data_IF_073383479194
#
_entry.id   IF_073383479194
#
_cell.length_a   1.000
_cell.length_b   1.000
_cell.length_c   1.000
_cell.angle_alpha   90.00
_cell.angle_beta   90.00
_cell.angle_gamma   90.00
#
_symmetry.space_group_name_H-M   'P 1'
#
loop_
_entity.id
_entity.type
_entity.pdbx_description
1 polymer ?
#
# COMPACT_ATOMS: atom_id res chain seq x y z
N UNK A 1 5.72 14.74 -30.65
CA UNK A 1 4.78 14.22 -29.10
C UNK A 1 5.73 13.78 -28.13
N UNK A 2 5.71 13.51 -27.16
CA UNK A 2 6.15 13.10 -25.90
C UNK A 2 4.86 12.35 -24.92
N UNK A 3 5.54 11.18 -24.64
CA UNK A 3 4.48 10.72 -23.80
C UNK A 3 5.35 10.12 -22.68
N UNK A 4 6.13 10.63 -20.91
CA UNK A 4 6.59 10.60 -20.10
C UNK A 4 5.48 10.01 -18.63
N UNK A 5 6.09 8.81 -17.90
CA UNK A 5 5.60 8.19 -16.52
C UNK A 5 6.20 9.47 -15.92
N UNK A 6 4.99 10.71 -15.19
CA UNK A 6 5.36 11.12 -14.43
C UNK A 6 5.35 10.62 -12.56
N UNK A 7 6.19 11.17 -11.77
CA UNK A 7 6.73 11.36 -10.47
C UNK A 7 5.12 11.00 -9.89
N UNK A 8 4.39 11.45 -10.30
CA UNK A 8 2.93 11.20 -9.73
C UNK A 8 2.23 9.63 -10.27
N UNK A 9 2.79 8.78 -10.72
CA UNK A 9 2.49 7.42 -11.26
C UNK A 9 1.36 7.49 -12.08
N UNK A 10 0.97 8.62 -13.01
CA UNK A 10 0.45 9.13 -14.01
C UNK A 10 1.47 9.76 -15.67
N UNK A 11 0.55 9.45 -16.68
CA UNK A 11 1.26 9.48 -18.13
C UNK A 11 0.93 10.68 -18.36
N UNK A 12 1.82 11.48 -19.00
CA UNK A 12 2.00 12.89 -18.97
C UNK A 12 2.38 12.86 -20.71
N UNK A 13 1.26 13.20 -21.71
CA UNK A 13 1.14 13.92 -22.86
C UNK A 13 1.48 14.70 -22.86
N UNK A 14 3.05 15.33 -23.92
CA UNK A 14 3.27 16.81 -24.39
C UNK A 14 3.87 17.39 -25.43
N UNK A 15 4.29 18.22 -26.01
CA UNK A 15 4.85 18.78 -27.05
C UNK A 15 5.90 19.31 -26.73
N UNK A 16 6.80 18.95 -27.08
CA UNK A 16 8.07 19.77 -27.59
C UNK A 16 8.96 18.86 -26.31
N UNK A 17 9.69 19.84 -25.33
CA UNK A 17 10.63 19.10 -23.92
C UNK A 17 9.93 18.90 -22.96
N UNK A 18 10.13 17.84 -22.44
CA UNK A 18 9.28 17.37 -21.01
C UNK A 18 9.37 18.54 -19.92
N UNK A 19 8.11 18.76 -19.29
CA UNK A 19 7.79 19.75 -18.65
C UNK A 19 6.23 19.33 -17.66
N UNK A 20 5.74 20.95 -17.29
CA UNK A 20 4.55 20.03 -16.59
C UNK A 20 3.43 20.83 -17.41
N UNK A 21 3.28 21.17 -18.43
CA UNK A 21 2.35 21.54 -19.57
C UNK A 21 1.72 20.27 -19.91
N UNK A 22 1.23 19.23 -19.75
CA UNK A 22 0.83 18.07 -19.95
C UNK A 22 -0.63 17.83 -19.89
N UNK A 23 -1.15 16.74 -20.93
CA UNK A 23 -2.27 16.52 -20.76
C UNK A 23 -2.11 14.79 -20.08
N UNK A 24 -2.93 14.79 -18.65
CA UNK A 24 -2.77 13.28 -17.79
C UNK A 24 -3.09 12.44 -17.57
N UNK A 25 -3.17 11.31 -17.40
CA UNK A 25 -4.22 9.59 -17.46
C UNK A 25 -3.45 8.99 -17.00
N UNK A 26 -4.34 8.37 -16.19
CA UNK A 26 -3.72 7.13 -15.67
C UNK A 26 -3.07 5.75 -16.62
N UNK A 27 -2.31 4.90 -16.17
CA UNK A 27 -1.28 4.18 -16.97
C UNK A 27 -2.30 3.39 -17.45
N UNK A 28 -3.77 2.68 -16.71
CA UNK A 28 -4.75 1.48 -17.67
C UNK A 28 -5.30 2.15 -18.50
N UNK A 29 -5.42 3.35 -18.75
CA UNK A 29 -5.90 4.67 -19.71
C UNK A 29 -5.81 4.81 -20.99
N UNK A 30 -4.19 4.25 -21.11
CA UNK A 30 -3.45 4.31 -22.24
C UNK A 30 -3.81 3.98 -23.48
N UNK A 31 -3.86 2.89 -23.36
CA UNK A 31 -4.75 1.46 -24.23
C UNK A 31 -6.17 2.27 -24.70
N UNK A 32 -7.18 2.65 -24.19
CA UNK A 32 -8.23 3.30 -24.31
C UNK A 32 -8.15 4.40 -25.38
N UNK A 33 -7.04 5.76 -24.91
CA UNK A 33 -6.74 6.74 -25.60
C UNK A 33 -5.85 6.12 -26.85
N UNK A 34 -5.10 5.18 -26.87
CA UNK A 34 -4.06 5.14 -28.35
C UNK A 34 -5.06 4.84 -28.85
N UNK A 35 -6.39 3.68 -28.46
CA UNK A 35 -7.31 3.94 -29.79
C UNK A 35 -8.28 4.45 -30.19
N UNK A 36 -8.32 5.49 -29.14
CA UNK A 36 -9.03 7.06 -29.61
C UNK A 36 -8.30 7.69 -30.94
N UNK A 37 -7.25 7.67 -30.71
CA UNK A 37 -6.09 8.55 -32.01
C UNK A 37 -6.04 7.95 -32.89
N UNK A 38 -5.85 6.63 -32.92
CA UNK A 38 -5.92 5.97 -34.55
C UNK A 38 -7.77 5.57 -34.89
N UNK A 39 -8.39 5.71 -34.10
CA UNK A 39 -9.42 5.89 -34.86
C UNK A 39 -9.72 7.60 -35.42
N UNK A 40 -9.30 8.35 -34.75
CA UNK A 40 -9.01 9.39 -35.45
C UNK A 40 -8.32 9.82 -36.31
N UNK A 41 -7.46 9.23 -36.62
CA UNK A 41 -6.02 9.12 -37.75
C UNK A 41 -6.41 8.55 -38.84
N UNK A 42 -7.70 7.49 -38.98
CA UNK A 42 -8.39 7.01 -39.68
C UNK A 42 -9.55 7.79 -40.39
N UNK A 43 -10.07 8.87 -39.82
CA UNK A 43 -11.02 9.27 -39.54
C UNK A 43 -11.10 10.44 -40.92
N UNK A 44 -11.40 10.17 -42.71
CA UNK A 44 -11.38 11.06 -43.60
C UNK A 44 -12.50 12.24 -43.21
N UNK A 45 -13.52 12.45 -42.06
CA UNK A 45 -14.49 13.91 -42.09
C UNK A 45 -14.00 14.14 -40.61
N UNK A 46 -14.45 15.48 -40.89
CA UNK A 46 -14.74 16.22 -39.18
C UNK A 46 -15.03 15.07 -38.03
N UNK A 47 -14.58 14.81 -37.11
CA UNK A 47 -14.58 13.52 -35.62
C UNK A 47 -14.39 14.17 -34.52
N UNK A 48 -14.94 13.92 -33.72
CA UNK A 48 -15.07 14.68 -31.93
C UNK A 48 -15.11 13.59 -31.11
N UNK A 49 -14.41 13.05 -30.38
CA UNK A 49 -14.19 12.07 -29.33
C UNK A 49 -13.56 12.44 -28.30
N UNK A 50 -14.84 12.41 -27.04
CA UNK A 50 -14.60 13.21 -25.72
C UNK A 50 -14.40 11.59 -24.90
N UNK A 51 -12.79 11.22 -24.24
CA UNK A 51 -12.37 10.44 -23.78
C UNK A 51 -12.65 10.88 -21.90
N UNK A 52 -13.99 10.57 -21.30
CA UNK A 52 -14.10 10.60 -19.73
C UNK A 52 -13.04 9.70 -19.19
N UNK A 53 -12.12 10.74 -18.17
CA UNK A 53 -10.68 10.31 -17.40
C UNK A 53 -11.68 9.00 -16.33
N UNK A 54 -11.09 7.96 -16.53
CA UNK A 54 -11.60 7.21 -15.00
C UNK A 54 -10.90 7.30 -13.57
N UNK A 55 -9.42 8.28 -13.60
CA UNK A 55 -8.42 8.56 -13.14
C UNK A 55 -8.72 10.61 -12.56
N UNK A 56 -8.43 10.80 -11.60
CA UNK A 56 -8.68 11.98 -10.97
C UNK A 56 -7.82 12.81 -11.35
N UNK A 57 -6.43 12.35 -12.28
CA UNK A 57 -4.99 12.60 -12.26
C UNK A 57 -5.17 14.46 -13.79
N UNK A 58 -4.51 15.57 -13.30
CA UNK A 58 -4.79 16.55 -13.62
C UNK A 58 -5.40 17.64 -13.32
N UNK A 59 -5.14 18.79 -14.45
CA UNK A 59 -6.44 19.70 -13.99
C UNK A 59 -7.83 19.66 -14.63
N UNK A 60 -8.23 18.46 -14.89
CA UNK A 60 -9.67 18.06 -15.69
C UNK A 60 -10.17 16.41 -16.28
N UNK A 61 -11.22 15.75 -16.01
CA UNK A 61 -11.57 14.95 -16.26
C UNK A 61 -11.88 14.34 -17.39
N UNK A 62 -11.40 15.25 -18.41
CA UNK A 62 -11.45 14.73 -19.89
C UNK A 62 -10.80 14.87 -20.86
N UNK A 63 -10.43 13.61 -22.23
CA UNK A 63 -9.42 14.22 -23.16
C UNK A 63 -10.25 14.73 -24.53
N UNK A 64 -10.18 15.71 -25.60
CA UNK A 64 -11.44 15.83 -26.33
C UNK A 64 -10.30 16.07 -27.64
N UNK A 65 -10.56 14.97 -28.56
CA UNK A 65 -9.12 14.29 -29.98
C UNK A 65 -10.82 14.91 -30.94
N UNK A 66 -10.44 16.36 -31.89
CA UNK A 66 -10.91 16.53 -32.81
C UNK A 66 -10.31 16.72 -34.00
N UNK A 67 -11.04 16.44 -34.64
CA UNK A 67 -10.27 16.19 -36.36
C UNK A 67 -11.52 17.78 -37.38
N UNK A 68 -10.93 18.31 -38.09
CA UNK A 68 -11.63 19.27 -38.00
C UNK A 68 -11.47 18.92 -39.85
N UNK A 69 -12.22 20.02 -40.58
CA UNK A 69 -12.42 19.67 -42.16
C UNK A 69 -11.14 19.71 -42.71
N UNK A 70 -10.53 20.43 -42.37
CA UNK A 70 -8.92 21.24 -43.02
C UNK A 70 -7.95 19.66 -43.10
N UNK A 71 -8.48 18.81 -42.11
CA UNK A 71 -7.29 17.85 -41.60
C UNK A 71 -6.89 18.04 -40.11
N UNK A 72 -6.82 19.24 -39.81
CA UNK A 72 -5.92 20.11 -38.43
C UNK A 72 -6.67 18.62 -37.27
N UNK A 73 -5.89 18.21 -36.63
CA UNK A 73 -6.32 17.30 -35.42
C UNK A 73 -5.63 18.13 -34.16
N UNK A 74 -6.69 18.35 -33.25
CA UNK A 74 -6.53 19.22 -31.93
C UNK A 74 -6.95 17.86 -30.88
N UNK A 75 -5.62 17.86 -29.83
CA UNK A 75 -5.75 17.19 -29.33
C UNK A 75 -5.96 18.12 -27.42
N UNK A 76 -6.89 18.12 -26.42
CA UNK A 76 -6.97 18.79 -25.57
C UNK A 76 -7.65 18.04 -24.03
N UNK A 77 -6.86 18.85 -23.29
CA UNK A 77 -6.94 18.14 -21.75
C UNK A 77 -6.28 18.79 -20.70
N UNK A 78 -6.75 19.03 -19.52
CA UNK A 78 -5.88 19.84 -18.20
C UNK A 78 -5.37 20.93 -18.69
N UNK A 79 -6.31 21.59 -19.66
CA UNK A 79 -5.61 23.24 -19.81
C UNK A 79 -4.95 23.67 -21.06
N UNK A 80 -4.28 22.10 -21.58
CA UNK A 80 -3.75 21.91 -22.41
C UNK A 80 -4.11 21.50 -24.25
N UNK A 81 -3.92 22.43 -25.19
CA UNK A 81 -4.19 21.87 -26.05
C UNK A 81 -3.01 21.92 -27.39
N UNK A 82 -3.25 20.94 -27.92
CA UNK A 82 -1.88 20.38 -29.00
C UNK A 82 -2.42 20.26 -30.35
N UNK A 83 -2.18 20.92 -31.29
CA UNK A 83 -2.17 20.66 -32.39
C UNK A 83 -1.63 19.55 -33.15
N UNK A 84 -1.77 19.13 -33.82
CA UNK A 84 -0.98 17.81 -34.17
C UNK A 84 -1.42 17.00 -35.87
N UNK A 85 -0.15 16.66 -36.36
CA UNK A 85 -0.50 16.20 -37.97
C UNK A 85 -1.00 14.90 -37.23
N UNK A 86 -1.46 14.16 -39.01
CA UNK A 86 -1.81 12.74 -39.06
C UNK A 86 -0.46 11.91 -38.11
N UNK A 87 0.79 12.20 -38.62
CA UNK A 87 1.48 11.35 -38.13
C UNK A 87 2.47 11.26 -37.03
N UNK A 88 2.19 12.41 -36.13
CA UNK A 88 2.10 13.06 -35.01
C UNK A 88 1.30 12.22 -33.92
N UNK A 89 0.16 12.12 -34.11
CA UNK A 89 -1.05 11.33 -33.76
C UNK A 89 -0.65 9.48 -33.68
N UNK A 90 -0.65 9.05 -35.21
CA UNK A 90 0.09 7.36 -35.31
C UNK A 90 0.86 7.40 -34.28
N UNK A 91 2.09 8.01 -34.17
CA UNK A 91 3.10 7.93 -33.59
C UNK A 91 3.08 7.99 -31.53
N UNK A 92 2.02 9.05 -31.53
CA UNK A 92 1.67 9.01 -30.09
C UNK A 92 0.26 8.04 -29.70
N UNK A 93 -0.02 7.72 -30.46
CA UNK A 93 -0.63 6.13 -29.99
C UNK A 93 -0.06 4.74 -30.17
N UNK A 94 0.97 4.95 -31.10
CA UNK A 94 1.52 3.71 -30.90
C UNK A 94 2.72 3.96 -29.91
N UNK A 95 3.08 4.66 -29.55
CA UNK A 95 4.04 5.56 -28.08
C UNK A 95 3.07 5.08 -26.73
N UNK A 96 1.82 5.06 -26.94
CA UNK A 96 0.86 5.08 -25.57
C UNK A 96 0.44 3.34 -25.56
N UNK A 97 0.33 2.58 -26.68
CA UNK A 97 0.25 1.05 -26.88
C UNK A 97 1.58 0.35 -26.76
N UNK A 98 2.41 0.69 -26.84
CA UNK A 98 3.46 0.10 -26.32
C UNK A 98 4.30 1.15 -25.15
N UNK A 99 3.55 1.60 -24.09
CA UNK A 99 4.45 2.05 -22.66
C UNK A 99 5.59 0.92 -22.58
N UNK A 100 6.90 1.94 -22.34
CA UNK A 100 7.64 0.82 -21.16
C UNK A 100 7.33 0.33 -20.12
N UNK A 101 7.56 -1.14 -19.79
CA UNK A 101 7.43 -1.62 -18.14
C UNK A 101 7.57 -0.38 -16.82
N UNK A 102 6.45 -0.45 -16.22
CA UNK A 102 6.85 0.28 -14.89
C UNK A 102 7.43 -0.95 -14.23
N UNK A 103 9.00 -0.47 -14.21
CA UNK A 103 9.49 -1.17 -13.09
C UNK A 103 9.41 -0.94 -11.48
N UNK A 104 8.95 -1.68 -10.81
CA UNK A 104 8.58 -1.61 -9.26
C UNK A 104 9.75 -2.59 -8.55
N UNK A 105 10.15 -2.09 -7.62
CA UNK A 105 11.43 -2.54 -6.67
C UNK A 105 10.47 -3.51 -5.94
N UNK A 106 11.62 -4.45 -5.16
CA UNK A 106 10.75 -6.20 -5.07
C UNK A 106 10.12 -5.46 -3.57
N UNK A 107 9.33 -6.09 -2.85
CA UNK A 107 8.36 -5.71 -1.75
C UNK A 107 9.78 -5.64 -0.63
N UNK A 108 11.07 -6.23 -0.56
CA UNK A 108 11.72 -6.08 0.53
C UNK A 108 12.27 -4.82 0.35
N UNK A 109 12.56 -4.36 -0.08
CA UNK A 109 13.15 -2.66 -0.79
C UNK A 109 12.33 -1.60 -0.01
N UNK A 110 10.49 -1.92 0.16
CA UNK A 110 9.88 -1.15 0.43
C UNK A 110 9.69 -1.27 2.50
N UNK A 111 10.08 -2.88 2.61
CA UNK A 111 9.79 -2.82 4.14
C UNK A 111 11.02 -3.75 4.49
N UNK A 112 11.53 -3.34 5.68
CA UNK A 112 12.38 -4.18 5.76
C UNK A 112 12.82 -4.24 7.57
N UNK A 113 13.31 -5.59 8.08
CA UNK A 113 13.13 -6.21 9.05
C UNK A 113 14.70 -5.56 9.77
N UNK A 114 14.52 -4.43 10.84
CA UNK A 114 15.66 -4.44 12.02
C UNK A 114 16.04 -5.02 12.99
N UNK A 115 17.21 -5.05 13.22
CA UNK A 115 17.41 -5.23 14.97
C UNK A 115 16.05 -4.80 15.84
N UNK A 116 15.52 -5.54 16.26
CA UNK A 116 14.71 -4.60 17.07
C UNK A 116 15.14 -3.90 18.10
N UNK A 117 14.49 -2.98 18.50
CA UNK A 117 15.00 -1.75 19.22
C UNK A 117 13.58 -0.99 20.17
N UNK A 118 13.51 -0.95 20.92
CA UNK A 118 12.32 -0.64 21.94
C UNK A 118 11.13 -0.73 20.97
N UNK A 119 10.72 -2.03 20.92
CA UNK A 119 9.59 -2.50 20.14
C UNK A 119 9.47 -2.59 18.79
N UNK A 120 10.61 -1.89 18.77
CA UNK A 120 10.42 -1.28 17.05
C UNK A 120 11.22 -2.79 16.02
N UNK A 121 10.93 -3.35 15.10
CA UNK A 121 10.95 -4.72 14.59
C UNK A 121 11.06 -4.07 12.76
N UNK A 122 10.41 -3.53 12.26
CA UNK A 122 10.14 -3.40 10.81
C UNK A 122 10.61 -2.04 10.67
N UNK A 123 10.89 -1.44 9.43
CA UNK A 123 11.54 -0.02 8.59
C UNK A 123 10.37 -0.23 7.30
N UNK A 124 10.15 0.56 7.20
CA UNK A 124 9.18 1.31 5.86
C UNK A 124 9.49 2.73 5.03
N UNK A 125 9.98 1.82 4.08
CA UNK A 125 10.88 3.39 2.95
C UNK A 125 10.63 3.02 1.82
N UNK A 126 10.68 4.71 1.26
CA UNK A 126 10.48 5.30 -0.27
C UNK A 126 11.09 6.54 -0.22
N UNK A 127 11.79 6.82 -1.15
CA UNK A 127 12.31 7.92 -1.99
C UNK A 127 13.53 8.36 -0.66
N UNK A 128 13.84 8.00 -0.05
CA UNK A 128 15.19 8.20 1.25
C UNK A 128 14.31 8.68 2.53
N UNK A 129 13.03 8.10 2.83
CA UNK A 129 12.20 9.09 3.87
C UNK A 129 11.78 7.10 4.20
N UNK A 130 11.45 7.16 5.65
CA UNK A 130 11.75 5.68 6.29
C UNK A 130 10.26 6.00 7.53
N UNK A 131 9.74 4.87 7.85
CA UNK A 131 8.68 5.36 9.35
C UNK A 131 9.15 3.68 10.05
N UNK A 132 9.81 3.76 11.38
CA UNK A 132 9.72 2.24 11.83
C UNK A 132 8.99 2.03 12.88
N UNK A 133 8.25 0.88 12.49
CA UNK A 133 7.09 0.35 13.30
C UNK A 133 7.33 -0.83 13.98
N UNK A 134 6.67 -0.81 15.15
CA UNK A 134 6.20 -2.20 16.00
C UNK A 134 5.61 -3.15 15.24
N UNK A 135 5.80 -4.68 15.29
CA UNK A 135 4.98 -5.61 14.76
C UNK A 135 3.37 -5.16 14.48
N UNK A 136 2.92 -5.03 15.68
CA UNK A 136 1.54 -4.58 15.71
C UNK A 136 1.25 -3.52 14.77
N UNK A 137 1.48 -2.63 14.97
CA UNK A 137 1.41 -1.21 14.20
C UNK A 137 1.57 -1.62 12.44
N UNK A 138 2.65 -2.63 12.17
CA UNK A 138 2.75 -2.99 10.47
C UNK A 138 1.59 -3.85 10.20
N UNK A 139 0.63 -4.43 11.29
CA UNK A 139 -0.30 -5.55 11.13
C UNK A 139 -1.58 -4.52 10.48
N UNK A 140 -1.86 -3.50 11.68
CA UNK A 140 -3.30 -2.73 11.27
C UNK A 140 -2.48 -1.25 10.21
N UNK A 141 -1.18 -1.12 9.88
CA UNK A 141 -1.13 -0.34 8.58
C UNK A 141 -0.98 -1.30 7.20
N UNK A 142 -0.72 -2.43 7.27
CA UNK A 142 -0.92 -3.51 6.30
C UNK A 142 -2.60 -3.39 6.17
N UNK A 143 -3.52 -3.32 6.87
CA UNK A 143 -5.21 -3.64 6.94
C UNK A 143 -5.72 -2.31 6.18
N UNK A 144 -5.42 -0.65 6.74
CA UNK A 144 -5.72 0.28 6.44
C UNK A 144 -4.93 0.62 4.45
N UNK A 145 -3.74 0.48 4.88
CA UNK A 145 -3.68 0.23 2.81
C UNK A 145 -4.49 -0.81 2.17
N UNK A 146 -4.59 -2.31 2.50
CA UNK A 146 -5.20 -2.72 1.52
C UNK A 146 -7.01 -2.25 1.51
N UNK A 147 -7.37 -1.49 2.62
CA UNK A 147 -8.71 -0.85 2.49
C UNK A 147 -8.93 0.46 1.82
N UNK A 148 -8.07 0.81 1.97
CA UNK A 148 -7.88 2.16 0.96
C UNK A 148 -7.56 1.88 -0.43
N UNK A 149 -6.98 0.65 -1.04
CA UNK A 149 -7.14 0.42 -2.32
C UNK A 149 -8.36 0.48 -2.97
N UNK A 150 -9.38 0.00 -2.65
CA UNK A 150 -11.24 0.18 -3.01
C UNK A 150 -11.34 1.46 -2.93
N UNK A 151 -11.20 1.98 -2.02
CA UNK A 151 -11.69 3.76 -1.92
C UNK A 151 -11.37 4.72 -2.84
N UNK A 152 -12.33 5.48 -3.21
CA UNK A 152 -11.75 6.67 -4.02
C UNK A 152 -11.27 8.16 -3.06
N UNK A 153 -11.25 7.86 -1.74
CA UNK A 153 -10.92 9.01 -0.93
C UNK A 153 -10.90 7.94 0.07
N UNK A 154 -9.10 8.34 1.00
CA UNK A 154 -9.18 7.40 1.92
C UNK A 154 -8.24 8.06 2.72
N UNK A 155 -8.60 8.16 4.28
CA UNK A 155 -8.04 8.99 4.94
C UNK A 155 -7.73 8.27 6.30
N UNK A 156 -7.65 7.17 6.91
CA UNK A 156 -7.07 6.68 8.39
C UNK A 156 -6.25 7.13 9.23
N UNK A 157 -6.73 7.46 10.18
CA UNK A 157 -5.74 8.05 11.25
C UNK A 157 -5.89 6.94 12.49
N UNK A 158 -4.11 6.53 12.80
CA UNK A 158 -4.56 5.01 13.56
C UNK A 158 -3.50 5.23 15.01
N UNK A 159 -4.82 5.26 15.73
CA UNK A 159 -3.73 5.61 17.27
C UNK A 159 -3.82 4.54 18.02
N UNK A 160 -2.16 4.31 18.70
CA UNK A 160 -1.70 3.18 19.30
C UNK A 160 -1.19 4.28 20.49
N UNK A 161 -1.91 4.37 21.62
CA UNK A 161 -1.34 5.43 22.10
C UNK A 161 -1.00 6.05 22.00
N UNK A 162 0.48 6.83 22.20
CA UNK A 162 1.06 8.39 21.93
C UNK A 162 1.31 7.91 20.49
N UNK A 163 1.30 7.16 19.85
CA UNK A 163 2.13 7.26 18.41
C UNK A 163 0.53 7.00 17.46
N UNK A 164 1.03 8.37 16.39
CA UNK A 164 -0.17 8.58 15.54
C UNK A 164 0.11 7.69 14.19
N UNK A 165 -0.11 6.99 13.44
CA UNK A 165 0.27 6.46 12.08
C UNK A 165 -1.11 7.43 11.17
N UNK A 166 -0.81 7.60 10.35
CA UNK A 166 -1.64 7.85 8.71
C UNK A 166 -1.72 7.03 7.30
N UNK A 167 -2.54 7.06 7.04
CA UNK A 167 -2.59 6.11 5.93
C UNK A 167 -3.58 7.37 5.03
N UNK A 168 -3.01 7.62 3.65
CA UNK A 168 -3.88 8.91 3.09
C UNK A 168 -4.26 8.09 1.72
N UNK A 169 -4.60 8.45 0.51
CA UNK A 169 -4.94 8.07 -0.53
C UNK A 169 -5.12 9.46 -1.09
N UNK A 170 -4.59 10.28 -1.71
CA UNK A 170 -4.52 11.59 -2.16
C UNK A 170 -4.56 11.45 -3.28
N UNK A 171 -4.55 10.79 -4.14
CA UNK A 171 -5.32 10.57 -5.50
C UNK A 171 -5.76 9.03 -5.69
N UNK A 172 -6.32 8.48 -7.08
CA UNK A 172 -6.54 7.32 -7.41
C UNK A 172 -4.95 6.74 -7.58
N UNK A 173 -4.00 7.90 -7.63
CA UNK A 173 -2.51 6.83 -8.46
C UNK A 173 -1.43 6.98 -7.02
N UNK A 174 -2.25 7.76 -5.68
CA UNK A 174 -0.84 7.61 -4.46
C UNK A 174 -1.37 7.71 -3.24
N UNK A 175 -0.48 7.41 -2.83
CA UNK A 175 -0.94 6.77 -1.29
C UNK A 175 0.58 7.48 -0.70
N UNK A 176 0.07 8.18 0.56
CA UNK A 176 0.95 8.61 1.61
C UNK A 176 0.85 7.87 2.88
N UNK A 177 1.83 7.55 3.45
CA UNK A 177 2.44 6.92 5.52
C UNK A 177 2.91 8.19 5.84
N UNK A 178 1.97 8.97 6.92
CA UNK A 178 2.69 9.61 7.93
C UNK A 178 3.27 8.65 9.12
N UNK A 179 4.15 8.96 9.64
CA UNK A 179 4.63 8.80 11.11
C UNK A 179 5.38 9.18 11.96
N UNK A 180 5.27 10.25 13.03
CA UNK A 180 5.88 11.38 13.68
C UNK A 180 5.92 12.33 13.13
N UNK A 181 7.20 12.46 12.90
CA UNK A 181 7.86 14.02 11.40
C UNK A 181 7.75 13.67 10.13
N UNK A 182 8.02 11.73 9.96
CA UNK A 182 8.12 11.35 8.11
C UNK A 182 7.26 11.10 7.92
N UNK A 183 7.18 11.36 6.15
CA UNK A 183 6.13 11.52 5.32
C UNK A 183 6.88 10.20 4.32
N UNK A 184 6.18 9.35 3.63
CA UNK A 184 6.50 8.72 2.51
C UNK A 184 5.44 8.19 1.64
N UNK A 185 5.88 8.71 0.46
CA UNK A 185 4.30 8.40 -0.71
C UNK A 185 5.10 7.08 -1.54
N UNK A 186 3.69 6.41 -1.75
CA UNK A 186 3.81 5.61 -2.92
C UNK A 186 2.63 5.80 -3.60
N UNK A 187 3.25 4.84 -4.96
CA UNK A 187 2.38 5.11 -6.52
C UNK A 187 1.32 4.00 -6.52
N UNK A 188 0.46 4.29 -7.13
CA UNK A 188 -0.17 2.65 -7.41
C UNK A 188 0.03 1.31 -8.25
N UNK A 189 1.43 1.86 -8.90
CA UNK A 189 2.64 0.40 -8.81
C UNK A 189 3.28 0.21 -7.75
N UNK A 190 3.50 0.84 -6.52
CA UNK A 190 4.27 0.40 -6.02
C UNK A 190 3.32 -0.09 -4.94
N UNK A 191 1.98 0.53 -4.75
CA UNK A 191 1.00 -0.21 -3.44
C UNK A 191 0.56 -1.66 -3.06
N UNK A 192 0.84 -2.48 -3.97
CA UNK A 192 0.58 -3.79 -3.66
C UNK A 192 2.42 -4.64 -4.06
N UNK A 193 3.00 -3.77 -3.99
CA UNK A 193 4.51 -4.38 -3.46
C UNK A 193 4.81 -4.20 -1.87
N UNK A 194 4.52 -2.81 -1.25
CA UNK A 194 4.39 -2.39 -0.03
C UNK A 194 3.59 -3.66 0.97
N UNK A 195 2.08 -3.85 0.28
CA UNK A 195 1.34 -4.61 1.02
C UNK A 195 2.02 -5.95 1.67
N UNK A 196 2.22 -6.45 -0.05
CA UNK A 196 3.77 -7.56 0.11
C UNK A 196 4.83 -7.72 1.06
N UNK A 197 5.15 -6.53 0.79
CA UNK A 197 6.55 -6.17 1.88
C UNK A 197 5.77 -6.29 3.45
N UNK A 198 5.05 -5.28 3.83
CA UNK A 198 4.84 -5.67 5.13
C UNK A 198 3.91 -7.20 5.12
N UNK A 199 3.38 -7.70 4.56
CA UNK A 199 3.07 -9.03 4.79
C UNK A 199 4.04 -9.64 5.07
N UNK A 200 5.27 -9.85 4.57
CA UNK A 200 6.60 -10.39 4.40
C UNK A 200 7.63 -10.48 5.89
N UNK A 201 7.89 -8.98 5.87
CA UNK A 201 8.35 -7.99 6.55
C UNK A 201 7.55 -8.97 8.37
N UNK A 202 6.13 -9.38 8.38
CA UNK A 202 5.29 -9.69 9.57
C UNK A 202 5.71 -11.23 9.80
N UNK A 203 5.70 -12.04 8.58
CA UNK A 203 6.21 -12.82 8.59
C UNK A 203 7.98 -13.51 9.03
N UNK A 204 8.52 -12.45 8.35
CA UNK A 204 10.10 -12.63 8.73
C UNK A 204 10.41 -12.81 10.31
N UNK A 205 10.06 -11.53 10.73
CA UNK A 205 9.70 -11.47 12.35
C UNK A 205 9.26 -12.63 12.93
N UNK A 206 8.27 -13.17 12.78
CA UNK A 206 7.36 -14.15 13.50
C UNK A 206 8.24 -15.71 13.45
N UNK A 207 9.18 -15.22 12.07
CA UNK A 207 9.83 -16.94 11.94
C UNK A 207 10.94 -16.97 12.46
N UNK A 208 11.62 -15.92 12.63
CA UNK A 208 12.69 -15.04 14.11
C UNK A 208 12.67 -16.20 14.63
N UNK A 209 11.30 -15.93 15.41
CA UNK A 209 10.46 -16.29 17.08
C UNK A 209 10.53 -17.83 16.72
N UNK A 210 10.04 -18.19 15.50
CA UNK A 210 9.37 -19.70 15.80
C UNK A 210 11.15 -20.69 15.68
N UNK A 211 11.94 -19.93 15.06
CA UNK A 211 13.29 -20.98 14.77
C UNK A 211 13.77 -20.80 16.10
N UNK A 212 13.81 -19.59 16.73
CA UNK A 212 14.38 -19.60 18.02
C UNK A 212 13.59 -20.68 19.01
N UNK A 213 12.60 -21.33 18.88
CA UNK A 213 12.37 -22.28 19.53
C UNK A 213 13.10 -23.54 19.54
N UNK A 214 13.67 -23.94 18.62
CA UNK A 214 14.43 -25.11 17.97
C UNK A 214 13.66 -26.18 17.48
N UNK A 215 13.85 -27.44 17.26
CA UNK A 215 13.31 -28.57 16.66
C UNK A 215 13.93 -29.49 18.29
N UNK A 216 14.30 -28.97 19.15
CA UNK A 216 14.56 -30.09 20.30
C UNK A 216 13.40 -30.54 20.95
N UNK A 217 13.80 -31.23 21.86
CA UNK A 217 12.39 -31.82 22.88
C UNK A 217 12.01 -30.43 23.95
N UNK A 218 12.68 -29.35 23.83
CA UNK A 218 12.24 -28.40 24.91
C UNK A 218 11.76 -27.11 23.73
N UNK A 219 11.55 -27.38 22.40
CA UNK A 219 10.86 -26.29 21.54
C UNK A 219 8.81 -26.23 22.34
N UNK A 220 8.71 -27.12 22.74
CA UNK A 220 6.93 -27.45 23.12
C UNK A 220 7.46 -26.54 24.48
N UNK A 221 7.86 -26.38 25.45
CA UNK A 221 8.25 -25.76 26.48
C UNK A 221 8.45 -24.71 26.24
N UNK A 222 9.33 -23.61 25.33
CA UNK A 222 9.03 -22.10 24.93
C UNK A 222 7.81 -22.09 24.27
N UNK A 223 7.16 -22.77 23.21
CA UNK A 223 6.19 -22.03 22.69
C UNK A 223 4.69 -22.25 24.32
N UNK A 224 4.97 -22.94 25.01
CA UNK A 224 3.86 -22.89 26.14
C UNK A 224 4.39 -21.67 26.76
N UNK A 225 5.80 -21.38 27.04
CA UNK A 225 5.97 -20.29 27.71
C UNK A 225 5.79 -18.68 27.36
N UNK A 226 5.31 -18.57 26.00
CA UNK A 226 4.89 -17.70 24.80
C UNK A 226 3.48 -17.94 25.69
N UNK A 227 2.63 -18.93 25.08
CA UNK A 227 0.83 -18.93 25.74
C UNK A 227 1.13 -18.61 26.88
N UNK A 228 1.42 -18.86 27.93
CA UNK A 228 1.81 -18.37 29.44
C UNK A 228 1.51 -16.83 29.69
N UNK A 229 2.52 -16.94 28.63
CA UNK A 229 2.88 -14.93 29.20
C UNK A 229 1.83 -14.46 28.30
N UNK A 230 1.29 -14.40 26.94
CA UNK A 230 0.22 -13.77 26.40
C UNK A 230 -0.98 -13.65 27.77
N UNK A 231 -1.62 -15.34 28.04
CA UNK A 231 -2.62 -15.50 29.14
C UNK A 231 -2.52 -14.93 30.13
N UNK A 232 -1.25 -14.93 30.86
CA UNK A 232 -1.51 -13.92 31.98
C UNK A 232 -1.08 -12.19 31.95
N UNK A 233 0.10 -11.72 31.13
CA UNK A 233 -0.21 -10.22 31.02
C UNK A 233 -1.42 -9.74 30.11
N UNK A 234 -2.22 -10.73 29.71
CA UNK A 234 -3.45 -10.10 28.85
C UNK A 234 -4.33 -10.08 29.35
N UNK A 235 -4.25 -10.96 30.81
CA UNK A 235 -5.74 -10.95 31.72
C UNK A 235 -5.19 -9.91 33.37
N UNK A 236 -4.01 -9.53 33.20
CA UNK A 236 -3.25 -8.66 34.32
C UNK A 236 -3.77 -7.01 33.50
N UNK A 237 -3.75 -6.87 32.36
CA UNK A 237 -3.51 -5.57 31.26
C UNK A 237 -5.65 -5.62 31.53
N UNK A 238 -6.68 -6.74 31.82
CA UNK A 238 -7.86 -6.21 31.73
C UNK A 238 -8.43 -6.03 33.40
N UNK A 239 -7.18 -6.73 34.42
CA UNK A 239 -7.66 -6.94 35.84
C UNK A 239 -8.74 -7.82 36.43
N UNK A 240 -9.28 -7.40 37.40
CA UNK A 240 -10.85 -8.49 37.92
C UNK A 240 -11.71 -8.71 37.16
N UNK A 241 -11.95 -7.88 36.29
CA UNK A 241 -12.97 -7.76 35.37
C UNK A 241 -13.28 -9.30 34.91
N UNK A 242 -14.52 -10.04 35.16
CA UNK A 242 -14.65 -11.24 34.66
C UNK A 242 -15.06 -11.90 33.49
N UNK A 243 -15.73 -10.25 32.58
CA UNK A 243 -16.38 -10.12 31.25
C UNK A 243 -15.30 -9.99 30.40
N UNK A 244 -13.53 -10.32 30.71
CA UNK A 244 -12.35 -10.16 29.92
C UNK A 244 -12.16 -11.52 29.56
N UNK A 245 -12.48 -12.76 30.41
CA UNK A 245 -12.11 -14.19 30.32
C UNK A 245 -11.95 -14.30 28.99
N UNK A 246 -13.26 -14.19 28.16
CA UNK A 246 -13.19 -15.12 26.63
C UNK A 246 -12.15 -14.68 25.86
N UNK A 247 -11.74 -12.66 26.00
CA UNK A 247 -10.66 -12.49 25.24
C UNK A 247 -9.71 -12.83 25.67
N UNK A 248 -9.25 -12.83 26.67
CA UNK A 248 -8.23 -13.41 26.39
C UNK A 248 -7.41 -15.09 26.44
N UNK A 249 -8.83 -15.81 26.78
CA UNK A 249 -9.07 -17.74 25.86
C UNK A 249 -8.76 -17.04 24.45
N UNK A 250 -9.10 -16.04 23.35
CA UNK A 250 -9.39 -15.89 22.05
C UNK A 250 -7.99 -15.29 21.93
N UNK A 251 -7.20 -14.52 22.52
CA UNK A 251 -6.09 -14.35 22.40
C UNK A 251 -5.13 -15.14 22.36
N UNK A 252 -5.25 -16.40 23.36
CA UNK A 252 -4.47 -17.70 23.79
C UNK A 252 -4.74 -18.19 22.38
N UNK A 253 -5.64 -18.57 22.22
CA UNK A 253 -6.05 -19.33 20.99
C UNK A 253 -5.51 -18.99 19.98
N UNK A 254 -5.68 -18.06 19.45
CA UNK A 254 -5.42 -17.05 18.32
C UNK A 254 -3.31 -16.76 18.34
N UNK A 255 -2.78 -17.29 19.34
CA UNK A 255 -1.51 -16.76 19.54
C UNK A 255 -0.46 -18.17 19.32
N UNK A 256 -1.34 -19.15 19.87
CA UNK A 256 -1.25 -20.62 19.55
C UNK A 256 -0.98 -21.38 18.23
N UNK A 257 -1.95 -20.95 17.15
CA UNK A 257 -2.47 -20.69 16.11
C UNK A 257 -1.47 -20.01 15.10
N UNK A 258 -0.47 -19.06 16.03
CA UNK A 258 0.63 -18.18 15.00
C UNK A 258 1.90 -18.84 15.37
N UNK A 259 1.92 -19.36 16.68
CA UNK A 259 3.42 -19.73 17.31
C UNK A 259 3.51 -21.21 16.95
N UNK A 260 2.66 -22.21 17.13
CA UNK A 260 1.88 -23.50 17.32
C UNK A 260 3.17 -24.26 16.15
N UNK A 261 3.43 -25.47 16.57
CA UNK A 261 4.61 -26.60 15.52
C UNK A 261 3.22 -27.11 14.81
N UNK A 262 3.88 -27.00 13.15
CA UNK A 262 3.22 -27.52 12.23
C UNK A 262 2.04 -26.85 11.17
N UNK A 263 2.28 -25.32 11.83
CA UNK A 263 1.53 -24.05 11.24
C UNK A 263 2.20 -23.73 9.75
N UNK A 264 1.44 -23.41 8.65
CA UNK A 264 2.02 -22.61 7.46
C UNK A 264 2.78 -21.75 7.93
N UNK A 265 3.39 -21.28 7.36
CA UNK A 265 4.38 -19.86 7.29
C UNK A 265 3.37 -18.76 6.90
N UNK A 266 2.59 -18.88 5.98
CA UNK A 266 1.51 -17.50 5.16
C UNK A 266 0.70 -17.19 6.06
N UNK A 267 0.29 -18.22 6.62
CA UNK A 267 -1.05 -18.70 7.52
C UNK A 267 -0.39 -17.70 8.99
N UNK A 268 0.81 -17.83 9.09
CA UNK A 268 1.15 -16.99 10.72
C UNK A 268 0.99 -16.05 10.73
N UNK A 269 1.37 -14.94 9.50
CA UNK A 269 1.37 -13.67 9.07
C UNK A 269 -0.12 -13.23 9.37
N UNK A 270 -0.97 -14.16 8.47
CA UNK A 270 -2.51 -13.34 8.27
C UNK A 270 -3.07 -14.05 9.56
N UNK A 271 -3.05 -14.94 10.51
CA UNK A 271 -3.71 -14.65 11.97
C UNK A 271 -3.48 -13.93 12.63
N UNK A 272 -1.61 -13.36 12.65
CA UNK A 272 -1.24 -12.54 13.51
C UNK A 272 -2.03 -11.27 13.28
N UNK A 273 -2.02 -10.68 11.85
CA UNK A 273 -2.61 -9.81 11.47
C UNK A 273 -4.04 -9.46 11.91
N UNK A 274 -4.44 -10.55 12.01
CA UNK A 274 -6.63 -10.65 12.26
C UNK A 274 -6.22 -10.68 13.94
N UNK A 275 -5.41 -11.07 14.35
CA UNK A 275 -5.13 -10.92 16.08
C UNK A 275 -5.07 -9.39 16.51
N UNK A 276 -4.21 -8.67 15.86
CA UNK A 276 -4.06 -7.01 15.45
C UNK A 276 -5.20 -6.16 15.11
N UNK A 277 -5.82 -6.51 14.08
CA UNK A 277 -6.88 -6.48 13.38
C UNK A 277 -8.41 -6.31 14.60
N UNK A 278 -8.47 -7.25 15.11
CA UNK A 278 -9.65 -8.07 16.18
C UNK A 278 -9.28 -6.82 17.54
N UNK A 279 -7.81 -6.79 17.92
CA UNK A 279 -7.43 -6.02 19.16
C UNK A 279 -7.94 -4.22 18.61
N UNK A 280 -7.27 -3.73 17.41
CA UNK A 280 -7.65 -2.52 17.11
C UNK A 280 -9.03 -2.01 16.87
N UNK A 281 -10.01 -2.97 16.72
CA UNK A 281 -11.11 -2.86 16.05
C UNK A 281 -12.38 -3.34 16.63
N UNK A 282 -11.98 -4.33 17.93
CA UNK A 282 -12.75 -4.37 18.83
C UNK A 282 -12.75 -4.65 19.81
N UNK A 283 -11.74 -3.90 20.54
CA UNK A 283 -11.33 -3.75 22.39
C UNK A 283 -11.46 -2.27 22.02
N UNK A 284 -11.78 -1.61 23.60
CA UNK A 284 -11.71 -0.39 24.22
C UNK A 284 -9.99 0.51 23.86
N UNK A 285 -10.11 1.61 22.94
CA UNK A 285 -8.74 2.46 23.23
C UNK A 285 -7.80 1.99 24.21
N UNK A 286 -8.49 1.80 25.56
CA UNK A 286 -7.46 2.01 27.06
C UNK A 286 -6.68 0.49 26.88
N UNK A 287 -7.00 -0.30 26.11
CA UNK A 287 -6.02 -1.76 26.06
C UNK A 287 -5.57 -1.80 24.61
N UNK A 288 -5.32 -1.09 23.80
CA UNK A 288 -5.05 -1.08 22.51
C UNK A 288 -3.59 -1.02 22.78
N UNK A 289 -2.98 0.10 23.66
CA UNK A 289 -1.29 0.14 23.41
C UNK A 289 -0.65 -0.87 24.06
N UNK A 290 -1.29 -1.35 25.90
CA UNK A 290 -0.99 -2.40 26.92
C UNK A 290 -0.95 -3.73 26.02
N UNK A 291 -2.03 -3.99 24.96
CA UNK A 291 -2.00 -5.27 24.68
C UNK A 291 -0.46 -5.51 23.44
N UNK A 292 -1.32 -4.12 22.98
CA UNK A 292 0.27 -3.68 21.31
C UNK A 292 1.60 -4.14 22.15
N UNK A 293 1.88 -3.18 23.12
CA UNK A 293 3.32 -3.75 24.03
C UNK A 293 3.76 -4.72 23.99
N UNK A 294 2.23 -5.80 24.63
CA UNK A 294 2.83 -7.48 25.21
C UNK A 294 2.99 -8.10 23.58
N UNK A 295 2.11 -7.26 22.55
CA UNK A 295 2.60 -8.49 21.39
C UNK A 295 4.28 -7.81 20.87
N UNK A 296 4.13 -6.85 20.95
CA UNK A 296 5.94 -6.38 20.15
C UNK A 296 7.02 -6.85 21.63
N UNK A 297 6.48 -7.30 22.39
CA UNK A 297 7.45 -8.15 23.09
C UNK A 297 7.48 -9.51 23.26
N UNK A 298 6.07 -10.57 22.96
CA UNK A 298 6.12 -11.65 22.71
C UNK A 298 6.02 -12.18 21.63
N UNK A 299 5.99 -11.56 20.34
CA UNK A 299 6.23 -12.18 19.28
C UNK A 299 7.39 -12.05 18.36
N UNK A 300 8.21 -10.72 19.24
CA UNK A 300 9.88 -10.56 18.56
C UNK A 300 10.75 -11.23 19.69
N UNK A 301 11.50 -11.83 18.90
CA UNK A 301 13.10 -12.47 19.41
C UNK A 301 13.82 -11.21 19.80
N UNK A 302 14.35 -11.13 20.92
CA UNK A 302 15.34 -10.35 20.71
C UNK A 302 16.32 -10.84 20.61
N UNK A 303 17.61 -10.86 19.76
CA UNK A 303 18.52 -11.06 18.89
C UNK A 303 19.46 -11.21 19.46
#
# INVERSE_FOLDING_TARGET
>A
MYVKIRQDGSLGIGRGTEGDAEITMGFGEAHMVAAALEKLAQTARNHKQTYLKTTNVGGGNKIDFERADDGTITISGDRQSYICTEQEVRELADRLRHLPPVEVAPPSDYVKKITPSNGLCLIVTNGGNSIKLRLPEAAVMKTAIRSSIDSRYYDETIMIGQRRLVVSRTSDLKWQLRGGESTINFTAFEIEALVAGLHNGILDVLMDLVKSFGADDISDIRVKSVLQRIEQETDKVFGDDKNWRGVVKDLTKRTKSIIGIGEFADERAERFIAMCNYVYGKLDTAFIEPLFDLFANAFVSEG
#
